data_IF_435781593101
#
_entry.id   IF_435781593101
#
_cell.length_a   1.000
_cell.length_b   1.000
_cell.length_c   1.000
_cell.angle_alpha   90.00
_cell.angle_beta   90.00
_cell.angle_gamma   90.00
#
_symmetry.space_group_name_H-M   'P 1'
#
loop_
_entity.id
_entity.type
_entity.pdbx_description
1 polymer ?
#
# COMPACT_ATOMS: atom_id res chain seq x y z
N UNK A 1 86.78 -1.61 17.53
CA UNK A 1 86.01 -0.40 17.80
C UNK A 1 84.37 -1.02 18.27
N UNK A 2 84.18 -1.60 19.66
CA UNK A 2 83.59 -1.03 20.43
C UNK A 2 81.97 0.15 20.36
N UNK A 3 80.99 -1.00 20.84
CA UNK A 3 80.58 -0.08 21.54
C UNK A 3 78.54 0.17 21.19
N UNK A 4 77.53 0.19 21.56
CA UNK A 4 76.95 -0.12 23.12
C UNK A 4 75.46 0.31 22.60
N UNK A 5 74.75 -0.80 23.44
CA UNK A 5 73.40 -0.30 24.29
C UNK A 5 72.68 0.94 24.10
N UNK A 6 71.09 0.27 23.35
CA UNK A 6 70.04 0.35 24.02
C UNK A 6 68.85 0.01 23.88
N UNK A 7 68.06 -0.08 24.49
CA UNK A 7 66.39 -0.85 24.16
C UNK A 7 65.23 0.18 24.67
N UNK A 8 64.57 0.70 23.34
CA UNK A 8 63.45 1.73 23.73
C UNK A 8 62.42 1.35 23.56
N UNK A 9 61.85 0.31 24.29
CA UNK A 9 60.09 -0.01 24.23
C UNK A 9 59.65 1.45 24.57
N UNK A 10 58.80 1.42 23.73
CA UNK A 10 57.74 2.63 23.73
C UNK A 10 56.62 2.19 23.42
N UNK A 11 56.31 1.33 24.41
CA UNK A 11 54.38 0.93 24.92
C UNK A 11 53.64 1.71 24.15
N UNK A 12 53.19 2.82 23.24
CA UNK A 12 52.21 3.22 23.41
C UNK A 12 50.96 2.67 23.59
N UNK A 13 50.11 2.64 25.17
CA UNK A 13 49.01 2.58 25.50
C UNK A 13 48.09 3.35 24.95
N UNK A 14 47.63 3.29 23.42
CA UNK A 14 46.78 4.27 22.56
C UNK A 14 45.38 3.43 23.91
N UNK A 15 45.38 4.33 24.86
CA UNK A 15 43.59 3.99 25.61
C UNK A 15 43.04 4.70 24.62
N UNK A 16 42.11 3.42 23.54
CA UNK A 16 41.03 4.15 23.06
C UNK A 16 39.65 4.32 24.18
N UNK A 17 39.74 5.13 24.53
CA UNK A 17 38.30 5.89 25.11
C UNK A 17 37.22 5.57 24.33
N UNK A 18 36.55 4.35 25.10
CA UNK A 18 35.45 3.90 24.18
C UNK A 18 33.89 5.12 24.81
N UNK A 19 33.81 6.26 23.98
CA UNK A 19 33.43 7.16 24.06
C UNK A 19 31.48 6.47 23.71
N UNK A 20 31.01 5.85 24.67
CA UNK A 20 29.62 5.13 24.48
C UNK A 20 28.99 6.73 23.99
N UNK A 21 28.79 6.27 22.57
CA UNK A 21 27.34 7.19 22.16
C UNK A 21 26.18 7.18 22.74
N UNK A 22 26.05 8.12 23.69
CA UNK A 22 24.88 8.14 24.04
C UNK A 22 23.66 8.93 22.97
N UNK A 23 22.86 7.60 22.82
CA UNK A 23 21.83 7.57 21.32
C UNK A 23 21.02 8.91 22.42
N UNK A 24 20.80 9.83 21.69
CA UNK A 24 19.77 10.84 21.91
C UNK A 24 17.92 10.22 22.37
N UNK A 25 17.43 10.15 23.15
CA UNK A 25 16.11 9.75 23.55
C UNK A 25 14.95 9.26 22.52
N UNK A 26 14.28 8.80 22.06
CA UNK A 26 13.37 8.30 20.83
C UNK A 26 12.18 9.59 20.78
N UNK A 27 11.99 10.68 20.17
CA UNK A 27 10.77 11.02 20.34
C UNK A 27 9.05 10.56 20.00
N UNK A 28 8.55 11.38 20.36
CA UNK A 28 7.47 10.06 20.25
C UNK A 28 6.61 9.96 18.79
N UNK A 29 7.14 11.06 17.65
CA UNK A 29 7.17 10.30 16.05
C UNK A 29 7.99 9.44 15.83
N UNK A 30 9.62 8.93 16.44
CA UNK A 30 9.96 8.23 16.52
C UNK A 30 9.57 6.54 17.09
N UNK A 31 8.88 6.99 18.52
CA UNK A 31 8.54 5.83 18.82
C UNK A 31 7.27 4.94 18.32
N UNK A 32 5.95 6.10 18.10
CA UNK A 32 5.00 5.59 16.83
C UNK A 32 5.45 5.04 15.78
N UNK A 33 6.66 5.18 15.04
CA UNK A 33 7.07 4.79 13.27
C UNK A 33 7.25 3.64 13.65
N UNK A 34 8.10 3.08 14.79
CA UNK A 34 8.96 2.14 15.40
C UNK A 34 7.98 1.28 15.82
N UNK A 35 7.22 1.27 16.37
CA UNK A 35 5.55 0.73 17.36
C UNK A 35 5.29 -0.10 15.79
N UNK A 36 4.61 1.06 14.49
CA UNK A 36 3.93 0.17 13.56
C UNK A 36 4.48 0.02 12.75
N UNK A 37 6.28 -0.25 12.34
CA UNK A 37 6.56 -1.31 11.79
C UNK A 37 6.56 -2.70 12.47
N UNK A 38 6.94 -2.23 13.79
CA UNK A 38 6.94 -3.51 14.55
C UNK A 38 5.62 -4.20 14.34
N UNK A 39 5.04 -3.57 14.86
CA UNK A 39 3.73 -4.68 14.68
C UNK A 39 2.96 -5.05 13.63
N UNK A 40 3.48 -4.37 12.36
CA UNK A 40 2.49 -4.67 10.98
C UNK A 40 3.51 -4.35 9.89
N UNK A 41 4.43 -4.71 9.94
CA UNK A 41 5.22 -4.85 8.62
C UNK A 41 5.43 -6.23 8.11
N UNK A 42 5.45 -5.94 6.46
CA UNK A 42 5.46 -6.82 5.48
C UNK A 42 3.58 -7.43 5.54
N UNK A 43 2.33 -7.13 6.23
CA UNK A 43 1.24 -7.31 6.26
C UNK A 43 0.64 -5.62 5.90
N UNK A 44 0.20 -5.38 6.56
CA UNK A 44 -0.17 -3.46 6.14
C UNK A 44 0.92 -2.54 5.99
N UNK A 45 2.08 -2.59 6.25
CA UNK A 45 3.13 -1.84 6.08
C UNK A 45 4.06 -2.38 5.42
N UNK A 46 4.71 -1.71 4.08
CA UNK A 46 5.84 -1.99 3.53
C UNK A 46 7.27 -1.02 3.49
N UNK A 47 8.21 -1.66 3.63
CA UNK A 47 9.08 -0.16 3.28
C UNK A 47 9.76 -0.94 2.15
N UNK A 48 10.23 0.01 0.89
CA UNK A 48 11.21 -0.09 0.10
C UNK A 48 12.99 0.14 0.37
N UNK A 49 13.82 -1.05 -0.02
CA UNK A 49 14.98 -1.08 0.51
C UNK A 49 16.03 0.30 1.19
N UNK A 50 16.14 1.51 0.65
CA UNK A 50 16.25 2.50 0.87
C UNK A 50 15.79 3.18 2.06
N UNK A 51 14.77 3.57 2.84
CA UNK A 51 13.85 3.79 3.39
C UNK A 51 14.66 3.63 5.20
N UNK A 52 15.35 4.86 5.64
CA UNK A 52 15.96 4.51 7.16
C UNK A 52 14.45 5.82 7.78
N UNK A 53 15.09 5.17 9.46
CA UNK A 53 13.88 6.11 10.28
C UNK A 53 13.66 7.25 10.42
N UNK A 54 15.44 8.40 9.66
CA UNK A 54 15.16 9.68 9.49
C UNK A 54 14.19 10.09 7.98
N UNK A 55 14.61 9.43 7.38
CA UNK A 55 13.85 9.29 6.32
C UNK A 55 12.44 9.42 6.20
N UNK A 56 11.77 8.30 7.14
CA UNK A 56 9.91 7.98 6.94
C UNK A 56 9.66 9.28 8.01
N UNK A 57 10.31 9.75 9.28
CA UNK A 57 10.33 10.86 10.42
C UNK A 57 10.40 12.13 9.66
N UNK A 58 10.97 12.59 8.48
CA UNK A 58 10.52 13.61 7.94
C UNK A 58 9.44 13.68 6.59
N UNK A 59 9.27 12.37 6.33
CA UNK A 59 8.14 12.42 5.42
C UNK A 59 6.62 12.63 5.75
N UNK A 60 6.88 11.89 7.44
CA UNK A 60 5.39 12.03 8.25
C UNK A 60 5.32 13.15 8.55
N UNK A 61 6.36 14.40 9.10
CA UNK A 61 6.66 15.30 9.65
C UNK A 61 5.51 16.38 8.35
N UNK A 62 6.32 16.20 7.66
CA UNK A 62 6.23 16.92 6.30
C UNK A 62 4.89 17.39 5.73
N UNK A 63 3.98 15.89 6.18
CA UNK A 63 2.83 15.88 5.49
C UNK A 63 1.28 15.65 7.01
N UNK A 64 1.98 15.58 8.24
CA UNK A 64 1.71 15.14 9.38
C UNK A 64 0.98 17.28 9.71
N UNK A 65 -0.31 17.57 9.66
CA UNK A 65 -0.97 18.99 10.11
C UNK A 65 -0.17 19.64 11.34
N UNK A 66 0.39 20.42 11.31
CA UNK A 66 1.01 20.80 12.61
C UNK A 66 0.45 21.04 13.75
N UNK A 67 -1.39 21.04 13.99
CA UNK A 67 -2.13 21.42 15.21
C UNK A 67 -2.29 19.84 15.89
N UNK A 68 -1.65 18.64 14.94
CA UNK A 68 -1.22 16.94 15.02
C UNK A 68 -0.20 16.65 15.51
N UNK A 69 0.97 17.23 15.46
CA UNK A 69 2.02 16.64 15.42
C UNK A 69 2.37 15.58 17.00
N UNK A 70 1.31 16.36 17.80
CA UNK A 70 1.79 15.64 19.27
C UNK A 70 0.83 14.22 19.63
N UNK A 71 -0.35 14.38 18.52
CA UNK A 71 -0.70 13.03 18.58
C UNK A 71 -0.76 11.61 17.74
N UNK A 72 -0.21 10.83 18.52
CA UNK A 72 0.18 9.28 18.51
C UNK A 72 -0.92 9.05 17.28
N UNK A 73 -2.53 9.11 17.47
CA UNK A 73 -2.99 8.50 16.51
C UNK A 73 -2.55 8.90 15.20
N UNK A 74 -2.67 10.18 14.91
CA UNK A 74 -2.47 10.90 13.46
C UNK A 74 -1.07 10.45 13.06
N UNK A 75 -0.41 10.55 14.00
CA UNK A 75 1.38 10.00 13.34
C UNK A 75 1.15 8.38 12.93
N UNK A 76 0.54 7.83 13.29
CA UNK A 76 0.16 5.95 13.04
C UNK A 76 -0.45 6.44 11.78
N UNK A 77 -1.62 7.19 11.51
CA UNK A 77 -2.67 7.11 10.30
C UNK A 77 -1.66 7.62 9.13
N UNK A 78 -0.93 8.48 9.56
CA UNK A 78 0.51 9.19 8.57
C UNK A 78 1.07 7.94 8.04
N UNK A 79 1.38 7.44 8.83
CA UNK A 79 2.73 5.94 8.65
C UNK A 79 1.67 5.57 7.98
N UNK A 80 0.63 4.97 8.00
CA UNK A 80 -0.16 3.76 7.18
C UNK A 80 -0.98 4.19 6.00
N UNK A 81 -0.77 5.95 5.84
CA UNK A 81 -0.95 6.34 4.61
C UNK A 81 0.25 6.26 3.81
N UNK A 82 1.03 6.84 3.70
CA UNK A 82 2.77 7.18 3.61
C UNK A 82 3.20 5.29 2.88
N UNK A 83 3.35 4.40 3.74
CA UNK A 83 3.47 2.99 3.70
C UNK A 83 2.86 1.92 3.62
N UNK A 84 1.69 2.00 3.19
CA UNK A 84 0.68 0.48 3.06
C UNK A 84 1.54 -0.43 1.55
N UNK A 85 1.10 -1.52 2.02
CA UNK A 85 2.11 -2.56 1.33
C UNK A 85 0.49 -2.62 0.17
N UNK A 86 1.09 -2.97 -1.11
CA UNK A 86 2.91 -3.73 -1.07
C UNK A 86 3.35 -2.82 -1.55
N UNK A 87 3.41 -1.19 -1.61
CA UNK A 87 3.92 -0.27 -1.78
C UNK A 87 3.74 1.25 -1.17
N UNK A 88 4.19 2.11 -1.20
CA UNK A 88 3.86 3.36 -1.00
C UNK A 88 3.17 4.14 -2.44
N UNK A 89 2.39 4.70 -2.59
CA UNK A 89 0.99 5.25 -3.23
C UNK A 89 1.85 6.88 -3.92
N UNK A 90 2.97 7.07 -3.28
CA UNK A 90 3.67 8.36 -3.61
C UNK A 90 4.82 8.58 -3.64
N UNK A 91 4.84 7.87 -5.31
CA UNK A 91 5.70 7.38 -6.24
C UNK A 91 5.60 8.35 -7.53
N UNK A 92 6.94 9.07 -8.28
CA UNK A 92 6.46 9.62 -9.57
C UNK A 92 6.01 8.92 -10.54
N UNK A 93 5.79 7.58 -10.38
CA UNK A 93 5.05 6.81 -11.46
C UNK A 93 3.76 6.94 -11.13
N UNK A 94 2.84 7.32 -10.09
CA UNK A 94 1.98 6.94 -9.99
C UNK A 94 1.52 8.86 -9.55
N UNK A 95 0.08 9.06 -9.74
CA UNK A 95 -1.13 10.20 -9.68
C UNK A 95 -2.14 10.24 -8.62
N UNK A 96 -2.89 10.89 -8.49
CA UNK A 96 -3.77 10.71 -8.03
C UNK A 96 -5.19 10.18 -9.17
N UNK A 97 -6.03 9.53 -8.99
CA UNK A 97 -6.73 9.35 -10.29
C UNK A 97 -8.16 10.49 -10.72
N UNK A 98 -8.41 11.11 -11.55
CA UNK A 98 -9.51 11.54 -11.95
C UNK A 98 -10.33 10.92 -12.22
N UNK A 99 -11.88 11.24 -12.02
CA UNK A 99 -13.16 10.49 -12.59
C UNK A 99 -13.08 9.74 -14.06
N UNK A 100 -11.89 10.44 -14.97
CA UNK A 100 -12.35 9.81 -16.31
C UNK A 100 -11.21 8.78 -16.33
N UNK A 101 -9.88 8.72 -15.56
CA UNK A 101 -9.24 7.44 -15.58
C UNK A 101 -10.15 6.69 -14.72
N UNK A 102 -11.03 6.26 -13.67
CA UNK A 102 -11.78 5.41 -13.43
C UNK A 102 -12.77 5.03 -14.28
N UNK A 103 -13.24 5.79 -15.14
CA UNK A 103 -14.83 5.19 -15.95
C UNK A 103 -14.14 3.87 -16.93
N UNK A 104 -14.54 3.01 -16.86
CA UNK A 104 -13.95 2.11 -17.92
C UNK A 104 -14.46 0.74 -16.88
N UNK A 105 -14.17 -0.29 -17.60
CA UNK A 105 -14.10 -1.89 -17.56
C UNK A 105 -12.63 -2.44 -17.23
N UNK A 106 -12.17 -3.08 -16.07
CA UNK A 106 -11.26 -3.19 -15.29
C UNK A 106 -10.76 -4.62 -15.04
N UNK A 107 -9.43 -5.16 -15.19
CA UNK A 107 -9.49 -6.64 -14.98
C UNK A 107 -8.59 -6.59 -13.30
N UNK A 108 -8.39 -7.11 -12.68
CA UNK A 108 -7.32 -7.46 -11.53
C UNK A 108 -6.90 -9.20 -11.41
N UNK A 109 -6.02 -9.06 -12.92
CA UNK A 109 -5.75 -10.47 -13.02
C UNK A 109 -4.85 -11.22 -12.14
N UNK A 110 -5.11 -12.61 -11.92
CA UNK A 110 -4.49 -13.63 -11.18
C UNK A 110 -2.91 -13.28 -11.03
N UNK A 111 -2.62 -12.49 -11.65
CA UNK A 111 -1.17 -12.64 -11.36
C UNK A 111 -0.50 -11.68 -10.61
N UNK A 112 -1.48 -10.42 -10.42
CA UNK A 112 -2.10 -9.35 -9.66
C UNK A 112 -2.43 -9.70 -8.43
N UNK A 113 -3.27 -10.83 -8.54
CA UNK A 113 -4.04 -11.35 -6.95
C UNK A 113 -2.95 -11.37 -5.93
N UNK A 114 -1.55 -11.81 -6.33
CA UNK A 114 -0.63 -12.24 -4.54
C UNK A 114 -0.10 -10.54 -4.24
N UNK A 115 -0.67 -9.77 -4.55
CA UNK A 115 -0.73 -8.12 -3.98
C UNK A 115 -1.67 -8.05 -3.20
N UNK A 116 -3.09 -9.21 -3.63
CA UNK A 116 -4.21 -8.07 -2.84
C UNK A 116 -4.67 -7.73 -1.32
N UNK A 117 -3.32 -8.56 -0.39
CA UNK A 117 -3.09 -8.26 0.43
C UNK A 117 -1.64 -8.30 1.39
N UNK A 118 -0.95 -7.57 0.56
CA UNK A 118 0.51 -6.98 0.58
C UNK A 118 1.42 -8.72 0.65
N UNK A 119 2.64 -8.62 0.70
CA UNK A 119 3.58 -9.93 1.04
C UNK A 119 3.02 -10.65 2.32
N UNK A 120 2.26 -12.00 2.14
CA UNK A 120 2.06 -12.65 3.26
C UNK A 120 3.19 -13.59 4.13
N UNK A 121 3.52 -13.61 4.86
CA UNK A 121 4.51 -14.78 5.00
C UNK A 121 4.01 -16.05 4.51
N UNK A 122 4.86 -17.07 4.42
CA UNK A 122 4.41 -18.30 3.46
C UNK A 122 3.35 -19.40 4.16
N UNK A 123 2.32 -18.55 5.24
CA UNK A 123 1.67 -19.58 6.02
C UNK A 123 0.33 -20.11 4.20
N UNK A 124 0.51 -20.45 3.58
CA UNK A 124 -0.30 -21.10 2.68
C UNK A 124 -1.16 -22.19 2.93
N UNK A 125 -1.57 -22.43 4.08
CA UNK A 125 -2.28 -23.32 4.56
C UNK A 125 -4.09 -23.22 5.05
N UNK A 126 -4.64 -22.02 4.74
CA UNK A 126 -6.07 -22.08 4.72
C UNK A 126 -6.52 -22.80 3.29
N UNK A 127 -6.77 -24.14 3.38
CA UNK A 127 -7.69 -25.05 2.60
C UNK A 127 -9.08 -24.27 2.23
N UNK A 128 -9.43 -23.56 2.94
CA UNK A 128 -11.04 -22.86 3.10
C UNK A 128 -10.81 -22.18 1.89
N UNK A 129 -10.14 -21.26 1.11
CA UNK A 129 -10.51 -20.42 0.24
C UNK A 129 -9.62 -20.66 -0.89
N UNK A 130 -10.63 -21.20 -1.96
CA UNK A 130 -10.30 -21.02 -3.58
C UNK A 130 -9.66 -19.69 -3.99
N UNK A 131 -8.48 -20.26 -4.68
CA UNK A 131 -8.20 -18.84 -4.87
C UNK A 131 -8.38 -17.91 -5.80
N UNK A 132 -8.62 -16.86 -5.67
CA UNK A 132 -9.26 -15.83 -6.69
C UNK A 132 -8.13 -16.18 -8.22
N UNK A 133 -9.09 -16.41 -9.19
CA UNK A 133 -8.29 -16.28 -10.63
C UNK A 133 -8.13 -14.75 -11.30
N UNK A 134 -9.61 -14.00 -11.24
CA UNK A 134 -9.72 -13.16 -11.66
C UNK A 134 -10.45 -11.46 -11.01
N UNK A 135 -10.66 -10.80 -10.82
CA UNK A 135 -11.99 -10.13 -10.34
C UNK A 135 -11.96 -8.98 -11.57
N UNK A 136 -13.29 -8.56 -12.01
CA UNK A 136 -13.32 -7.53 -13.21
C UNK A 136 -14.29 -6.61 -12.05
N UNK A 137 -13.60 -5.61 -12.36
CA UNK A 137 -14.95 -4.35 -11.85
C UNK A 137 -15.02 -3.44 -13.20
N UNK A 138 -16.65 -3.19 -13.15
CA UNK A 138 -16.82 -2.15 -14.28
C UNK A 138 -17.26 -0.49 -13.71
N UNK A 139 -17.37 0.46 -13.67
CA UNK A 139 -17.27 1.83 -12.64
C UNK A 139 -17.62 2.62 -14.33
N UNK A 140 -18.96 2.69 -14.33
CA UNK A 140 -20.06 3.24 -15.48
C UNK A 140 -19.94 4.70 -15.14
N UNK A 141 -20.22 5.52 -16.10
CA UNK A 141 -20.45 6.81 -16.04
C UNK A 141 -21.91 7.47 -15.34
N UNK A 142 -22.97 6.86 -15.32
CA UNK A 142 -24.05 6.81 -14.30
C UNK A 142 -23.76 6.63 -12.82
N UNK A 143 -23.01 6.51 -12.21
CA UNK A 143 -22.25 6.21 -10.76
C UNK A 143 -22.25 4.25 -10.80
N UNK A 144 -23.18 3.71 -11.43
CA UNK A 144 -23.50 2.37 -11.92
C UNK A 144 -21.75 1.14 -11.37
N UNK A 145 -21.73 0.73 -10.39
CA UNK A 145 -20.66 -0.08 -10.25
C UNK A 145 -21.24 -1.80 -10.27
N UNK A 146 -20.21 -2.33 -11.47
CA UNK A 146 -20.25 -4.31 -10.97
C UNK A 146 -18.93 -4.38 -10.47
N UNK A 147 -18.98 -5.79 -10.34
CA UNK A 147 -17.97 -6.77 -9.80
C UNK A 147 -18.24 -8.04 -10.07
N UNK A 148 -17.47 -8.57 -10.37
CA UNK A 148 -17.73 -10.16 -11.07
C UNK A 148 -16.12 -10.95 -10.58
N UNK A 149 -16.39 -11.92 -10.05
CA UNK A 149 -14.80 -12.81 -9.74
C UNK A 149 -14.98 -13.97 -9.97
N UNK A 150 -13.94 -14.66 -10.49
CA UNK A 150 -14.04 -15.85 -11.26
C UNK A 150 -12.75 -16.60 -10.02
N UNK A 151 -13.62 -17.85 -9.23
CA UNK A 151 -12.75 -18.62 -8.34
C UNK A 151 -12.30 -19.96 -8.47
N UNK A 152 -11.08 -20.81 -8.14
CA UNK A 152 -10.90 -21.79 -8.56
C UNK A 152 -10.19 -22.19 -9.52
N UNK A 153 -10.38 -23.17 -10.32
CA UNK A 153 -9.25 -23.85 -11.27
C UNK A 153 -9.95 -23.03 -12.69
N UNK A 154 -11.22 -22.43 -13.24
CA UNK A 154 -11.47 -21.74 -14.26
C UNK A 154 -11.17 -20.62 -14.78
N UNK A 155 -10.79 -21.02 -15.97
CA UNK A 155 -10.30 -20.01 -16.60
C UNK A 155 -10.28 -17.98 -16.41
N UNK A 156 -9.38 -17.04 -15.90
CA UNK A 156 -10.61 -15.62 -16.20
C UNK A 156 -10.80 -15.39 -17.71
N UNK A 157 -12.26 -15.13 -17.83
CA UNK A 157 -13.38 -14.92 -19.01
C UNK A 157 -13.36 -14.12 -19.45
N UNK A 158 -12.99 -13.11 -18.64
CA UNK A 158 -13.39 -11.41 -19.22
C UNK A 158 -11.96 -11.13 -19.74
N UNK A 159 -12.55 -11.15 -21.10
CA UNK A 159 -11.33 -11.13 -22.27
C UNK A 159 -11.72 -9.19 -22.96
N UNK A 160 -12.77 -8.42 -22.60
CA UNK A 160 -13.31 -7.27 -23.11
C UNK A 160 -14.63 -6.54 -22.21
N UNK A 161 -14.40 -5.60 -22.10
CA UNK A 161 -15.36 -4.35 -21.69
C UNK A 161 -16.66 -5.06 -21.64
N UNK A 162 -17.30 -5.90 -23.10
CA UNK A 162 -18.59 -6.12 -23.08
C UNK A 162 -18.91 -7.68 -22.23
N UNK A 163 -17.90 -8.12 -21.64
CA UNK A 163 -18.04 -8.95 -20.81
C UNK A 163 -18.83 -8.93 -19.16
N UNK A 164 -18.80 -7.76 -18.66
CA UNK A 164 -19.07 -7.11 -17.80
C UNK A 164 -20.51 -6.77 -18.17
N UNK A 165 -21.00 -6.26 -19.45
CA UNK A 165 -22.66 -5.57 -19.34
C UNK A 165 -23.74 -6.86 -19.31
N UNK A 166 -23.38 -7.59 -19.76
CA UNK A 166 -23.78 -9.28 -19.43
C UNK A 166 -24.48 -8.82 -17.52
N UNK A 167 -23.90 -8.55 -16.96
CA UNK A 167 -24.43 -8.06 -14.99
C UNK A 167 -25.07 -7.12 -14.99
N UNK A 168 -25.41 -6.10 -15.82
CA UNK A 168 -26.41 -5.12 -16.08
C UNK A 168 -28.12 -5.24 -16.48
N UNK A 169 -27.74 -6.75 -17.26
CA UNK A 169 -28.99 -7.52 -16.74
C UNK A 169 -29.95 -7.89 -15.55
N UNK A 170 -28.86 -7.61 -14.67
CA UNK A 170 -29.50 -7.51 -12.83
C UNK A 170 -29.43 -6.37 -12.26
N UNK A 171 -30.73 -6.15 -11.51
CA UNK A 171 -30.93 -5.46 -10.61
C UNK A 171 -28.91 -4.16 -10.00
N UNK A 172 -29.50 -2.96 -10.51
CA UNK A 172 -28.08 -2.28 -9.67
C UNK A 172 -28.51 -2.18 -8.53
N UNK A 173 -27.46 -2.90 -7.68
CA UNK A 173 -27.35 -2.92 -5.80
C UNK A 173 -26.14 -1.87 -5.57
N UNK A 174 -25.37 -1.42 -6.54
CA UNK A 174 -24.28 -0.86 -5.83
C UNK A 174 -23.45 0.54 -6.53
N UNK A 175 -23.82 1.53 -5.85
CA UNK A 175 -23.17 2.89 -6.75
C UNK A 175 -21.59 3.64 -6.26
N UNK A 176 -20.87 3.94 -6.98
CA UNK A 176 -19.82 4.85 -6.95
C UNK A 176 -19.75 6.24 -7.12
N UNK A 177 -18.72 7.20 -6.50
CA UNK A 177 -18.87 8.61 -6.49
C UNK A 177 -17.63 8.51 -6.05
N UNK A 178 -16.78 9.82 -6.49
CA UNK A 178 -15.59 10.16 -6.02
C UNK A 178 -15.82 11.41 -5.31
N UNK A 179 -15.22 11.37 -3.90
CA UNK A 179 -15.08 12.09 -2.88
C UNK A 179 -14.42 13.15 -3.55
N UNK A 180 -14.86 14.94 -2.38
CA UNK A 180 -14.41 15.98 -2.91
C UNK A 180 -12.51 16.02 -1.91
N UNK A 181 -11.87 15.16 -1.28
CA UNK A 181 -10.65 14.59 -1.06
C UNK A 181 -10.32 13.80 -2.34
N UNK A 182 -10.58 13.55 -3.37
CA UNK A 182 -10.61 12.40 -4.74
C UNK A 182 -10.55 11.00 -4.45
N UNK A 183 -10.95 10.51 -3.12
CA UNK A 183 -11.58 8.68 -2.90
C UNK A 183 -12.27 8.54 -3.78
N UNK A 184 -12.20 7.81 -3.93
CA UNK A 184 -13.50 6.69 -4.60
C UNK A 184 -14.25 5.83 -3.22
N UNK A 185 -15.26 6.58 -3.23
CA UNK A 185 -16.60 5.68 -2.66
C UNK A 185 -17.82 4.87 -3.15
N UNK A 186 -17.88 3.40 -2.58
CA UNK A 186 -18.69 2.59 -3.10
C UNK A 186 -19.54 2.72 -1.84
N UNK A 187 -21.26 2.67 -2.33
CA UNK A 187 -22.73 2.25 -1.55
C UNK A 187 -23.38 1.26 -2.26
N UNK A 188 -23.97 0.73 -1.31
CA UNK A 188 -24.75 -0.72 -1.98
C UNK A 188 -25.96 -0.60 -0.91
N UNK A 189 -27.50 -0.88 -1.94
CA UNK A 189 -28.44 -0.76 -1.29
C UNK A 189 -28.86 -1.75 -0.79
N UNK A 190 -28.12 -3.17 -0.79
CA UNK A 190 -28.61 -4.33 -0.66
C UNK A 190 -27.65 -4.98 1.00
N UNK A 191 -26.85 -3.85 1.75
CA UNK A 191 -25.91 -4.29 3.01
C UNK A 191 -26.21 -2.55 3.69
N UNK A 192 -26.76 -2.51 4.21
CA UNK A 192 -27.52 -1.72 5.12
C UNK A 192 -25.76 -1.21 6.12
N UNK A 193 -25.43 0.53 5.77
CA UNK A 193 -24.54 0.94 6.63
C UNK A 193 -23.11 0.46 5.66
N UNK A 194 -23.20 0.11 4.36
CA UNK A 194 -21.91 -0.20 3.29
C UNK A 194 -21.58 1.11 3.76
N UNK A 195 -19.74 0.65 3.86
CA UNK A 195 -18.60 1.56 3.43
C UNK A 195 -17.65 0.99 2.86
N UNK A 196 -17.44 1.99 1.77
CA UNK A 196 -16.09 1.02 0.99
C UNK A 196 -15.50 1.84 0.37
N UNK A 197 -14.34 2.86 1.03
CA UNK A 197 -13.46 3.49 0.46
C UNK A 197 -12.20 3.43 0.10
N UNK A 198 -12.06 3.70 -1.11
CA UNK A 198 -10.56 3.80 -1.99
C UNK A 198 -9.55 4.70 -2.40
N UNK A 199 -8.41 4.98 -2.07
CA UNK A 199 -7.34 6.26 -2.97
C UNK A 199 -7.35 5.39 -4.07
N UNK A 200 -7.66 5.83 -5.40
CA UNK A 200 -6.95 5.75 -6.24
C UNK A 200 -6.01 6.28 -7.16
N UNK A 201 -4.93 5.75 -7.53
CA UNK A 201 -4.07 6.23 -8.45
C UNK A 201 -3.94 5.37 -10.03
N UNK A 202 -3.71 6.48 -10.81
CA UNK A 202 -3.27 6.13 -12.08
C UNK A 202 -1.82 5.88 -12.26
N UNK A 203 -1.42 4.71 -13.12
CA UNK A 203 -0.20 4.63 -13.58
C UNK A 203 -0.11 5.88 -14.62
N UNK A 204 1.31 7.33 -14.58
CA UNK A 204 1.79 7.70 -15.95
C UNK A 204 2.46 6.77 -16.27
N UNK A 205 3.98 6.48 -15.52
CA UNK A 205 5.29 5.79 -15.92
C UNK A 205 5.01 4.88 -15.98
N UNK A 206 5.39 3.39 -16.98
CA UNK A 206 5.23 2.04 -15.98
C UNK A 206 6.25 1.72 -15.40
N UNK A 207 6.31 0.72 -14.93
CA UNK A 207 7.12 0.36 -13.38
C UNK A 207 6.49 -1.45 -13.33
N UNK A 208 7.93 -1.67 -12.40
CA UNK A 208 7.70 -3.17 -11.93
C UNK A 208 7.84 -3.04 -10.68
N UNK A 209 6.90 -4.28 -9.90
CA UNK A 209 7.03 -4.13 -8.49
C UNK A 209 6.78 -5.57 -8.17
N UNK A 210 7.68 -6.32 -7.08
CA UNK A 210 7.51 -7.91 -6.99
C UNK A 210 7.12 -8.45 -7.90
N UNK A 211 8.04 -8.50 -9.43
CA UNK A 211 7.62 -9.39 -10.68
C UNK A 211 6.32 -8.88 -11.31
N UNK A 212 5.90 -8.15 -10.88
CA UNK A 212 4.24 -7.18 -11.53
C UNK A 212 4.61 -6.30 -12.35
N UNK A 213 4.59 -6.09 -13.56
CA UNK A 213 4.64 -4.91 -14.59
C UNK A 213 3.13 -4.11 -14.63
N UNK A 214 3.24 -2.89 -14.49
CA UNK A 214 2.01 -1.56 -14.22
C UNK A 214 2.03 -0.91 -15.25
N UNK A 215 1.37 -1.34 -16.16
CA UNK A 215 1.29 0.03 -17.71
C UNK A 215 1.23 1.22 -17.46
N UNK A 216 1.46 2.09 -18.41
CA UNK A 216 0.81 3.18 -18.22
C UNK A 216 -0.76 3.30 -18.85
N UNK A 217 -1.98 3.96 -17.67
CA UNK A 217 -3.34 3.96 -17.87
C UNK A 217 -3.82 2.88 -16.84
N UNK A 218 -3.25 1.75 -16.23
CA UNK A 218 -3.28 0.98 -15.11
C UNK A 218 -3.87 1.82 -14.19
N UNK A 219 -5.06 1.17 -13.51
CA UNK A 219 -5.03 2.21 -11.91
C UNK A 219 -4.77 0.71 -10.93
N UNK A 220 -3.81 1.71 -9.95
CA UNK A 220 -3.76 0.97 -8.79
C UNK A 220 -4.88 1.40 -7.21
N UNK A 221 -5.04 0.48 -6.57
CA UNK A 221 -6.32 1.17 -5.28
C UNK A 221 -5.89 0.56 -4.08
N UNK A 222 -6.01 1.28 -2.97
CA UNK A 222 -6.27 1.39 -1.68
C UNK A 222 -7.39 0.89 -1.36
N UNK A 223 -7.68 -0.03 -0.35
CA UNK A 223 -8.50 -0.49 0.64
C UNK A 223 -8.59 0.55 1.60
N UNK A 224 -9.24 1.91 1.87
CA UNK A 224 -8.78 2.70 3.05
C UNK A 224 -9.66 2.67 4.14
N UNK A 225 -10.92 2.31 3.89
CA UNK A 225 -12.18 2.67 5.00
C UNK A 225 -13.26 1.16 4.46
N UNK A 226 -13.28 0.36 5.24
CA UNK A 226 -14.51 -0.65 5.53
C UNK A 226 -15.06 -0.84 6.80
N UNK A 227 -15.93 -1.56 7.10
CA UNK A 227 -16.27 -1.86 8.32
C UNK A 227 -15.12 -2.92 9.20
N UNK A 228 -15.07 -2.14 10.05
CA UNK A 228 -13.95 -2.42 11.01
C UNK A 228 -12.27 -1.89 10.80
N UNK A 229 -12.21 -1.30 9.61
CA UNK A 229 -11.10 -0.67 9.71
C UNK A 229 -10.99 0.98 9.86
N UNK A 230 -11.33 1.43 11.20
CA UNK A 230 -11.03 2.70 11.79
C UNK A 230 -10.20 3.40 11.40
N UNK A 231 -9.10 2.85 11.36
CA UNK A 231 -7.60 3.58 11.34
C UNK A 231 -7.36 4.10 9.67
N UNK A 232 -7.94 3.76 9.13
CA UNK A 232 -7.58 4.39 7.30
C UNK A 232 -6.39 3.73 6.82
N UNK A 233 -6.08 1.98 7.81
CA UNK A 233 -4.95 1.16 7.19
C UNK A 233 -5.45 1.35 5.84
N UNK A 234 -4.36 0.34 4.85
CA UNK A 234 -4.86 -0.01 3.75
C UNK A 234 -4.48 -1.67 3.66
N UNK A 235 -6.18 -1.64 4.05
CA UNK A 235 -6.48 -3.53 3.98
C UNK A 235 -6.24 -4.46 2.72
N UNK A 236 -6.83 -3.56 2.04
CA UNK A 236 -6.68 -4.26 0.39
C UNK A 236 -6.11 -3.63 -0.56
N UNK A 237 -5.02 -4.38 -1.52
CA UNK A 237 -4.62 -3.50 -3.05
C UNK A 237 -5.03 -4.42 -4.19
N UNK A 238 -5.62 -3.35 -5.31
CA UNK A 238 -5.70 -3.35 -6.28
C UNK A 238 -4.42 -3.29 -7.45
N UNK A 239 -3.79 -3.81 -8.39
CA UNK A 239 -4.13 -3.92 -9.56
C UNK A 239 -4.74 -4.05 -11.02
N UNK A 240 -5.02 -2.66 -11.40
CA UNK A 240 -6.42 -2.98 -12.19
C UNK A 240 -5.98 -2.70 -13.68
N UNK A 241 -6.22 -3.78 -14.93
CA UNK A 241 -5.82 -3.64 -15.51
C UNK A 241 -7.03 -3.10 -16.69
N UNK A 242 -6.88 -1.83 -17.65
CA UNK A 242 -8.21 -2.12 -18.11
C UNK A 242 -8.73 -2.76 -19.48
N UNK A 243 -9.48 -2.93 -19.72
CA UNK A 243 -10.25 -3.85 -20.44
C UNK A 243 -11.00 -3.26 -21.55
N UNK A 244 -10.16 -3.66 -22.58
CA UNK A 244 -10.41 -3.18 -24.25
C UNK A 244 -11.85 -3.10 -24.65
#
# INVERSE_FOLDING_TARGET
>A
MQRLINPIVLRLLCICGSASAQQAPLDLVDQVIIGQFRDHSAELLCLNENLSLPIIKAAVIARLPQAQAGNAEAIAKMVYTLYPCPFSPYRKELRPAATQDIEGVWLFPETSQKLRFGPKPSDLTSRRFQPVKCEAVAYYPNGEIRNAQITGTSPCLFASAKDMDISRNNPRVASWTVQADGRLAISRTDVQNHVEEWEVFSVVTPFDVHGIHFDAGDLVQYLRRERGNDFNAATMFRHLQRLR
#
